data_IF_284110757324
#
_entry.id   IF_284110757324
#
_cell.length_a   1.000
_cell.length_b   1.000
_cell.length_c   1.000
_cell.angle_alpha   90.00
_cell.angle_beta   90.00
_cell.angle_gamma   90.00
#
_symmetry.space_group_name_H-M   'P 1'
#
loop_
_entity.id
_entity.type
_entity.pdbx_description
1 polymer ?
#
# COMPACT_ATOMS: atom_id res chain seq x y z
N UNK A 1 -41.59 18.91 -9.99
CA UNK A 1 -40.34 18.98 -10.56
C UNK A 1 -39.18 19.18 -9.07
N UNK A 2 -38.75 17.64 -9.24
CA UNK A 2 -38.26 17.13 -7.82
C UNK A 2 -37.66 15.71 -8.45
N UNK A 3 -38.14 14.86 -9.04
CA UNK A 3 -38.02 13.41 -9.10
C UNK A 3 -36.62 13.28 -10.25
N UNK A 4 -36.77 13.81 -11.18
CA UNK A 4 -35.94 13.77 -12.60
C UNK A 4 -34.37 14.48 -12.08
N UNK A 5 -34.22 15.70 -10.96
CA UNK A 5 -33.46 15.68 -10.35
C UNK A 5 -32.66 14.94 -9.48
N UNK A 6 -33.44 14.33 -8.59
CA UNK A 6 -32.98 13.21 -7.88
C UNK A 6 -32.57 12.22 -8.43
N UNK A 7 -33.00 11.72 -9.65
CA UNK A 7 -32.38 10.33 -10.47
C UNK A 7 -30.97 10.77 -11.17
N UNK A 8 -31.05 12.29 -11.34
CA UNK A 8 -29.85 13.03 -12.34
C UNK A 8 -28.82 12.73 -11.07
N UNK A 9 -28.71 13.13 -9.78
CA UNK A 9 -28.01 13.44 -8.94
C UNK A 9 -27.40 11.05 -8.26
N UNK A 10 -28.53 10.49 -8.56
CA UNK A 10 -27.95 9.20 -8.17
C UNK A 10 -27.34 8.74 -9.33
N UNK A 11 -27.36 8.81 -10.33
CA UNK A 11 -26.20 8.43 -11.67
C UNK A 11 -25.32 8.94 -11.62
N UNK A 12 -24.71 10.34 -11.13
CA UNK A 12 -23.63 10.80 -11.58
C UNK A 12 -23.17 10.13 -9.97
N UNK A 13 -23.86 10.02 -8.73
CA UNK A 13 -22.95 9.36 -7.78
C UNK A 13 -22.80 7.75 -7.79
N UNK A 14 -23.51 6.96 -9.10
CA UNK A 14 -23.28 5.50 -9.57
C UNK A 14 -22.03 5.40 -10.15
N UNK A 15 -22.53 6.99 -11.29
CA UNK A 15 -20.91 6.55 -12.38
C UNK A 15 -19.61 6.99 -11.49
N UNK A 16 -19.67 7.78 -10.55
CA UNK A 16 -18.42 8.22 -9.96
C UNK A 16 -18.22 7.18 -9.63
N UNK A 17 -19.27 6.23 -7.96
CA UNK A 17 -18.45 4.94 -7.59
C UNK A 17 -18.12 4.27 -8.59
N UNK A 18 -18.43 3.56 -10.02
CA UNK A 18 -17.81 2.64 -11.20
C UNK A 18 -16.32 3.56 -11.19
N UNK A 19 -16.58 4.60 -11.74
CA UNK A 19 -14.88 5.75 -11.92
C UNK A 19 -14.04 4.82 -11.24
N UNK A 20 -13.88 5.15 -9.74
CA UNK A 20 -13.42 4.68 -8.72
C UNK A 20 -12.69 3.54 -8.63
N UNK A 21 -13.91 2.67 -8.90
CA UNK A 21 -13.69 0.62 -8.91
C UNK A 21 -12.48 0.84 -10.80
N UNK A 22 -11.40 1.07 -9.78
CA UNK A 22 -10.35 0.57 -10.57
C UNK A 22 -10.25 -1.31 -11.16
N UNK A 23 -9.90 -1.46 -12.42
CA UNK A 23 -10.23 -3.10 -12.86
C UNK A 23 -9.59 -3.89 -11.68
N UNK A 24 -10.16 -4.69 -11.38
CA UNK A 24 -9.65 -5.27 -10.03
C UNK A 24 -8.78 -6.46 -11.24
N UNK A 25 -7.65 -6.06 -11.16
CA UNK A 25 -6.35 -6.37 -12.28
C UNK A 25 -6.07 -7.92 -11.38
N UNK A 26 -6.17 -8.67 -12.41
CA UNK A 26 -6.50 -11.02 -12.45
C UNK A 26 -5.21 -10.89 -11.65
N UNK A 27 -4.19 -10.18 -11.02
CA UNK A 27 -3.14 -10.38 -10.22
C UNK A 27 -3.87 -10.80 -9.23
N UNK A 28 -3.52 -11.92 -8.13
CA UNK A 28 -3.62 -12.37 -6.84
C UNK A 28 -3.55 -11.27 -5.99
N UNK A 29 -3.47 -12.13 -4.78
CA UNK A 29 -2.73 -11.63 -3.51
C UNK A 29 -1.22 -10.90 -3.65
N UNK A 30 -0.79 -10.06 -4.48
CA UNK A 30 0.51 -9.79 -4.90
C UNK A 30 0.96 -8.57 -3.53
N UNK A 31 2.21 -9.60 -3.09
CA UNK A 31 3.30 -9.25 -2.15
C UNK A 31 4.62 -8.62 -1.89
N UNK A 32 4.89 -7.85 -1.60
CA UNK A 32 6.07 -7.29 -2.05
C UNK A 32 6.89 -6.63 -0.61
N UNK A 33 8.26 -6.99 -0.25
CA UNK A 33 8.73 -6.56 0.67
C UNK A 33 9.26 -5.19 0.40
N UNK A 34 9.02 -4.44 1.14
CA UNK A 34 9.21 -3.16 1.25
C UNK A 34 9.95 -2.69 2.19
N UNK A 35 10.16 -0.96 2.47
CA UNK A 35 10.99 -0.46 3.84
C UNK A 35 10.00 0.80 4.08
N UNK A 36 9.93 1.16 5.54
CA UNK A 36 9.46 2.18 5.34
C UNK A 36 10.36 3.85 5.31
N UNK A 37 9.62 4.53 4.54
CA UNK A 37 10.89 5.69 4.22
C UNK A 37 10.20 7.29 5.41
N UNK A 38 10.66 8.10 5.50
CA UNK A 38 10.33 9.43 5.76
C UNK A 38 10.49 10.19 4.95
N UNK A 39 9.25 10.14 4.05
CA UNK A 39 8.56 11.57 2.76
C UNK A 39 7.86 12.77 3.07
N UNK A 40 8.79 13.55 3.80
CA UNK A 40 7.39 14.47 4.49
C UNK A 40 7.77 14.58 5.92
N UNK A 41 6.36 14.50 6.22
CA UNK A 41 6.04 14.17 7.31
C UNK A 41 5.58 12.77 7.81
N UNK A 42 6.74 11.60 8.63
CA UNK A 42 6.01 10.23 8.81
C UNK A 42 4.83 10.54 9.90
N UNK A 43 4.02 9.07 9.62
CA UNK A 43 3.04 9.21 10.70
C UNK A 43 3.43 8.55 11.61
N UNK A 44 2.93 9.28 12.52
CA UNK A 44 2.84 8.71 14.33
C UNK A 44 1.76 7.94 14.48
N UNK A 45 0.79 7.45 14.07
CA UNK A 45 -0.83 6.81 14.22
C UNK A 45 -0.45 5.79 13.28
N UNK A 46 -1.42 4.76 14.05
CA UNK A 46 -1.90 3.46 12.96
C UNK A 46 -3.24 4.26 12.39
N UNK A 47 -3.05 3.07 11.36
CA UNK A 47 -4.91 3.16 10.64
C UNK A 47 -4.14 4.52 9.60
N UNK A 48 -2.96 4.77 9.33
CA UNK A 48 -2.42 5.97 8.42
C UNK A 48 -1.84 5.12 6.99
N UNK A 49 -1.37 5.99 5.89
CA UNK A 49 -1.08 5.69 4.89
C UNK A 49 0.88 5.55 5.01
N UNK A 50 1.84 4.98 5.32
CA UNK A 50 3.36 5.41 5.09
C UNK A 50 3.67 4.76 3.83
N UNK A 51 4.69 5.84 3.37
CA UNK A 51 5.82 5.62 2.01
C UNK A 51 6.66 4.79 2.78
N UNK A 52 6.69 4.00 1.29
CA UNK A 52 7.77 2.58 1.84
C UNK A 52 8.14 2.26 0.40
N UNK A 53 9.65 1.82 0.08
CA UNK A 53 10.10 1.93 -1.04
C UNK A 53 10.54 0.35 -0.91
N UNK A 54 10.40 -0.13 -2.17
CA UNK A 54 10.67 -1.81 -2.64
C UNK A 54 11.99 -2.34 -2.13
N UNK A 55 12.54 -3.29 -1.22
CA UNK A 55 13.75 -3.86 -1.47
C UNK A 55 13.94 -4.72 -2.15
N UNK A 56 15.28 -5.30 -2.69
CA UNK A 56 15.62 -5.95 -3.08
C UNK A 56 16.48 -7.20 -2.64
N UNK A 57 15.93 -8.32 -2.47
CA UNK A 57 16.69 -9.14 -1.87
C UNK A 57 17.94 -10.23 -2.72
N UNK A 58 18.99 -10.35 -2.24
CA UNK A 58 20.16 -10.97 -2.44
C UNK A 58 21.34 -11.31 -2.17
N UNK A 59 22.43 -11.92 -2.65
CA UNK A 59 23.17 -12.63 -1.22
C UNK A 59 23.85 -14.08 -2.03
N UNK A 60 25.39 -14.27 -1.25
CA UNK A 60 25.58 -15.01 -2.20
C UNK A 60 24.20 -16.49 -1.94
N UNK A 61 24.84 -17.68 -2.59
CA UNK A 61 23.86 -18.73 -2.20
C UNK A 61 24.65 -19.62 -1.87
N UNK A 62 24.76 -19.47 -0.53
CA UNK A 62 25.33 -20.46 0.55
C UNK A 62 24.79 -20.47 1.24
N UNK A 63 24.73 -22.21 2.14
CA UNK A 63 24.31 -22.47 3.25
C UNK A 63 25.01 -21.61 4.22
N UNK A 64 24.07 -20.79 4.79
CA UNK A 64 24.00 -20.16 6.51
C UNK A 64 24.81 -18.81 6.04
N UNK A 65 24.61 -18.20 4.52
CA UNK A 65 25.08 -17.01 4.22
C UNK A 65 23.51 -16.24 4.30
N UNK A 66 23.87 -14.64 4.83
CA UNK A 66 22.70 -13.93 5.39
C UNK A 66 22.48 -13.56 4.18
N UNK A 67 20.87 -12.87 3.90
CA UNK A 67 20.72 -12.07 2.71
C UNK A 67 20.65 -10.75 3.15
N UNK A 68 21.08 -10.14 1.82
CA UNK A 68 21.68 -9.26 1.39
C UNK A 68 20.41 -7.66 0.99
N UNK A 69 20.05 -6.46 1.61
CA UNK A 69 18.57 -5.74 1.38
C UNK A 69 19.66 -5.04 0.36
N UNK A 70 18.54 -4.32 -0.81
CA UNK A 70 19.04 -3.35 -1.42
C UNK A 70 17.55 -2.60 -1.42
N UNK A 71 17.71 -0.83 -1.22
CA UNK A 71 16.58 0.01 -1.27
C UNK A 71 16.37 0.30 -2.75
N UNK A 72 15.54 0.45 -3.39
CA UNK A 72 15.02 0.61 -4.81
C UNK A 72 14.84 2.20 -4.63
N UNK A 73 15.38 2.92 -4.94
CA UNK A 73 14.99 4.68 -4.06
C UNK A 73 14.18 5.18 -5.21
N UNK A 74 14.33 4.51 -6.68
CA UNK A 74 13.64 4.95 -7.81
C UNK A 74 11.89 4.88 -7.52
N UNK A 75 11.46 4.10 -7.15
CA UNK A 75 9.95 3.45 -6.73
C UNK A 75 9.88 4.22 -5.33
N UNK A 76 8.25 4.60 -5.25
CA UNK A 76 7.71 4.81 -3.78
C UNK A 76 6.28 4.52 -3.97
N UNK A 77 5.81 3.27 -2.83
CA UNK A 77 4.44 2.71 -2.67
C UNK A 77 4.24 3.53 -1.73
N UNK A 78 2.65 3.29 -1.83
CA UNK A 78 1.74 4.23 -0.56
C UNK A 78 0.96 3.01 0.29
N UNK A 79 1.22 2.51 1.39
CA UNK A 79 0.41 1.67 1.81
C UNK A 79 0.21 1.75 3.08
N UNK A 80 -1.11 1.03 3.28
CA UNK A 80 -2.16 1.56 4.48
C UNK A 80 -1.90 0.57 5.72
N UNK A 81 -1.41 0.88 6.67
CA UNK A 81 -1.31 -0.16 7.96
C UNK A 81 -2.64 -0.31 8.65
N UNK A 82 -2.72 -1.20 8.38
CA UNK A 82 -4.01 -2.03 8.85
C UNK A 82 -3.81 -2.27 10.78
N UNK A 83 -2.93 -2.51 11.14
CA UNK A 83 -2.41 -2.73 12.04
C UNK A 83 -2.88 -1.61 13.28
N UNK A 84 -2.37 -2.01 14.38
CA UNK A 84 -2.80 -1.35 15.75
C UNK A 84 -1.23 -0.13 16.26
N UNK A 85 -0.09 -0.28 16.02
CA UNK A 85 1.28 0.51 16.25
C UNK A 85 1.72 0.87 15.05
N UNK A 86 2.48 1.82 15.36
CA UNK A 86 3.47 3.03 14.00
C UNK A 86 4.31 1.98 14.16
N UNK A 87 4.40 1.53 12.78
CA UNK A 87 6.19 1.33 12.70
C UNK A 87 7.30 2.36 12.61
N UNK A 88 8.07 2.06 13.24
CA UNK A 88 9.10 2.88 13.39
C UNK A 88 9.65 3.36 11.61
N UNK A 89 10.21 4.17 11.37
CA UNK A 89 11.30 4.29 10.33
C UNK A 89 12.77 3.54 9.62
N UNK A 90 12.36 3.23 8.83
CA UNK A 90 13.02 1.66 8.51
C UNK A 90 13.12 0.64 8.29
N UNK A 91 11.21 0.18 8.75
CA UNK A 91 11.25 -0.92 9.44
C UNK A 91 10.56 -1.76 8.06
N UNK A 92 11.09 -3.21 7.76
CA UNK A 92 10.97 -3.88 6.56
C UNK A 92 9.50 -4.08 7.17
N UNK A 93 9.03 -4.51 5.96
CA UNK A 93 7.54 -4.68 6.11
C UNK A 93 6.99 -5.87 4.44
N UNK A 94 6.31 -6.60 4.53
CA UNK A 94 5.59 -7.43 3.56
C UNK A 94 3.86 -6.51 3.11
N UNK A 95 3.72 -6.15 2.21
CA UNK A 95 2.80 -5.27 1.70
C UNK A 95 1.95 -6.22 0.90
N UNK A 96 0.66 -6.18 0.71
CA UNK A 96 0.07 -6.60 0.03
C UNK A 96 -0.92 -5.72 -1.05
N UNK A 97 -1.06 -5.91 -1.86
CA UNK A 97 -2.13 -5.31 -3.06
C UNK A 97 -3.13 -6.45 -2.98
N UNK A 98 -4.20 -4.83 -3.23
CA UNK A 98 -5.77 -5.31 -2.54
C UNK A 98 -7.03 -4.67 -3.44
N UNK A 99 -7.41 -4.86 -4.44
CA UNK A 99 -7.72 -3.61 -4.98
C UNK A 99 -7.72 -2.55 -5.47
N UNK A 100 -6.79 -3.05 -6.08
CA UNK A 100 -5.72 -1.45 -6.57
C UNK A 100 -4.88 -0.62 -5.34
N UNK A 101 -5.05 -0.70 -4.14
CA UNK A 101 -4.14 -0.36 -3.62
C UNK A 101 -3.75 -1.46 -2.43
N UNK A 102 -2.38 -0.69 -1.86
CA UNK A 102 -1.48 -1.42 -0.57
C UNK A 102 -1.29 -1.25 0.38
N UNK A 103 -1.30 -2.30 1.30
CA UNK A 103 -1.92 -2.22 2.85
C UNK A 103 -0.90 -3.32 3.58
N UNK A 104 -0.52 -3.08 4.79
CA UNK A 104 0.09 -4.09 5.76
C UNK A 104 -0.18 -3.89 6.91
N UNK A 105 -0.01 -4.97 7.77
CA UNK A 105 -0.36 -5.00 9.30
C UNK A 105 0.71 -5.03 10.18
N UNK A 106 0.55 -4.10 11.18
CA UNK A 106 2.01 -3.68 12.24
C UNK A 106 1.10 -4.10 13.73
N UNK A 107 1.68 -4.70 14.66
CA UNK A 107 1.25 -4.29 15.89
C UNK A 107 2.46 -4.59 16.75
N UNK A 108 3.48 -4.61 16.49
CA UNK A 108 5.08 -4.23 16.77
C UNK A 108 5.40 -5.65 17.00
#
# INVERSE_FOLDING_TARGET
MSDARVMRGRQEDAASAVRRQTSAGLHGSEAVLVQTMARGNYPTIASAFYACTPLRIDGPETEGASATFSVDSSRTIMALNLGSKSPPVGTKLIIHSSGGRWAFRYDG
#
